data_IF_152231300434
#
_entry.id   IF_152231300434
#
_cell.length_a   1.000
_cell.length_b   1.000
_cell.length_c   1.000
_cell.angle_alpha   90.00
_cell.angle_beta   90.00
_cell.angle_gamma   90.00
#
_symmetry.space_group_name_H-M   'P 1'
#
loop_
_entity.id
_entity.type
_entity.pdbx_description
1 polymer ?
#
# COMPACT_ATOMS: atom_id res chain seq x y z
N UNK A 1 -9.97 11.27 13.90
CA UNK A 1 -11.73 10.09 13.96
C UNK A 1 -10.37 8.92 14.14
N UNK A 2 -10.95 7.81 14.46
CA UNK A 2 -9.68 6.30 14.61
C UNK A 2 -10.76 6.29 12.97
N UNK A 3 -9.17 5.52 12.18
CA UNK A 3 -8.98 4.88 10.75
C UNK A 3 -10.09 4.02 10.97
N UNK A 4 -11.07 3.13 10.27
CA UNK A 4 -11.67 2.22 10.59
C UNK A 4 -10.71 1.09 9.25
N UNK A 5 -11.17 -0.23 9.26
CA UNK A 5 -10.93 -1.28 8.37
C UNK A 5 -11.68 -0.44 7.04
N UNK A 6 -12.73 -0.15 6.75
CA UNK A 6 -13.54 0.34 5.63
C UNK A 6 -12.94 1.27 5.30
N UNK A 7 -12.61 2.23 6.16
CA UNK A 7 -12.15 3.38 5.74
C UNK A 7 -10.38 3.22 4.84
N UNK A 8 -9.53 2.31 5.21
CA UNK A 8 -8.79 1.75 4.54
C UNK A 8 -8.97 1.17 3.31
N UNK A 9 -9.89 -0.03 3.48
CA UNK A 9 -10.17 -0.53 1.84
C UNK A 9 -10.93 0.69 0.94
N UNK A 10 -11.84 1.25 1.80
CA UNK A 10 -12.00 2.77 0.02
C UNK A 10 -11.00 3.16 -0.26
N UNK A 11 -9.84 3.80 0.73
CA UNK A 11 -8.90 4.87 0.79
C UNK A 11 -8.40 3.65 -0.59
N UNK A 12 -8.06 2.41 -0.73
CA UNK A 12 -7.11 1.52 -1.48
C UNK A 12 -7.79 0.93 -2.99
N UNK A 13 -9.01 0.74 -2.67
CA UNK A 13 -10.02 0.54 -3.87
C UNK A 13 -10.06 1.89 -4.97
N UNK A 14 -9.89 3.12 -4.22
CA UNK A 14 -10.23 4.79 -4.72
C UNK A 14 -8.71 4.45 -5.74
N UNK A 15 -7.60 3.99 -5.37
CA UNK A 15 -6.40 3.96 -5.73
C UNK A 15 -6.07 2.79 -6.51
N UNK A 16 -6.49 1.67 -7.03
CA UNK A 16 -6.45 0.52 -7.79
C UNK A 16 -5.66 1.09 -9.07
N UNK A 17 -4.54 0.42 -9.37
CA UNK A 17 -3.43 0.41 -10.62
C UNK A 17 -2.16 1.48 -10.12
N UNK A 18 -2.99 2.15 -8.98
CA UNK A 18 -1.51 3.41 -9.05
C UNK A 18 -0.30 2.60 -8.37
N UNK A 19 0.74 3.82 -8.86
CA UNK A 19 2.18 2.96 -8.08
C UNK A 19 2.32 3.90 -6.71
N UNK A 20 2.70 2.68 -5.62
CA UNK A 20 3.16 3.03 -4.10
C UNK A 20 4.22 2.34 -3.81
N UNK A 21 5.07 2.31 -2.81
CA UNK A 21 5.61 2.05 -2.16
C UNK A 21 5.23 1.52 -0.84
N UNK A 22 5.54 0.44 -0.46
CA UNK A 22 5.18 -0.03 0.85
C UNK A 22 6.35 -0.17 1.15
N UNK A 23 6.19 -0.26 2.82
CA UNK A 23 7.46 -0.13 4.04
C UNK A 23 6.68 -1.07 5.12
N UNK A 24 7.31 -2.09 5.27
CA UNK A 24 7.09 -3.70 6.10
C UNK A 24 8.03 -3.67 7.10
N UNK A 25 7.20 -4.05 8.73
CA UNK A 25 8.11 -4.60 9.54
C UNK A 25 8.43 -5.76 8.95
N UNK A 26 10.11 -6.51 8.64
CA UNK A 26 10.35 -7.78 8.20
C UNK A 26 11.01 -8.43 9.62
N UNK A 27 10.26 -7.73 10.78
CA UNK A 27 11.16 -8.80 11.73
C UNK A 27 12.22 -7.79 13.04
N UNK A 28 12.90 -8.04 13.91
CA UNK A 28 13.71 -7.36 14.91
C UNK A 28 14.68 -6.79 14.04
N UNK A 29 14.30 -5.63 13.92
CA UNK A 29 15.16 -4.39 13.38
C UNK A 29 15.49 -4.81 11.78
N UNK A 30 14.51 -4.75 11.54
CA UNK A 30 14.60 -5.20 9.19
C UNK A 30 13.20 -4.22 9.03
N UNK A 31 13.73 -3.66 8.37
CA UNK A 31 12.25 -2.91 7.72
C UNK A 31 12.87 -3.25 6.35
N UNK A 32 11.46 -3.79 5.60
CA UNK A 32 11.58 -3.66 4.10
C UNK A 32 10.94 -2.40 3.51
N UNK A 33 11.26 -1.92 1.87
CA UNK A 33 10.95 -1.46 1.53
C UNK A 33 10.47 -1.85 0.00
N UNK A 34 9.74 -2.07 -0.47
CA UNK A 34 9.27 -2.01 -2.13
C UNK A 34 8.50 -1.35 -2.71
N UNK A 35 8.90 -1.22 -4.01
CA UNK A 35 7.62 -0.57 -4.91
C UNK A 35 6.83 -1.59 -5.84
N UNK A 36 6.07 -0.90 -6.20
CA UNK A 36 4.74 -1.69 -7.24
C UNK A 36 3.53 -1.06 -7.33
N UNK A 37 2.96 -1.91 -8.07
CA UNK A 37 0.90 -1.00 -8.25
C UNK A 37 0.31 -1.83 -7.25
N UNK A 38 -0.81 -1.25 -7.15
CA UNK A 38 -1.74 -1.58 -6.39
C UNK A 38 -2.90 -2.01 -7.39
N UNK A 39 -2.56 -3.71 -7.20
CA UNK A 39 -3.17 -4.68 -8.70
C UNK A 39 -4.23 -4.58 -8.19
N UNK A 40 -4.92 -5.30 -7.11
CA UNK A 40 -6.12 -6.17 -6.46
C UNK A 40 -6.67 -5.24 -4.81
N UNK A 41 -7.76 -5.28 -5.15
CA UNK A 41 -8.28 -5.44 -3.27
C UNK A 41 -9.56 -6.44 -3.29
N UNK A 42 -9.11 -7.05 -1.99
CA UNK A 42 -10.65 -8.45 -1.93
C UNK A 42 -11.16 -7.95 -0.08
N UNK A 43 -12.14 -8.57 0.05
CA UNK A 43 -12.52 -7.80 1.24
C UNK A 43 -11.78 -7.95 2.60
N UNK A 44 -10.50 -9.05 2.45
CA UNK A 44 -9.81 -8.61 3.77
C UNK A 44 -7.80 -8.28 3.41
N UNK A 45 -7.91 -8.47 2.14
CA UNK A 45 -6.86 -8.09 1.58
C UNK A 45 -6.63 -7.08 0.64
N UNK A 46 -5.30 -6.91 0.17
CA UNK A 46 -4.95 -6.11 -1.02
C UNK A 46 -3.86 -6.54 -1.42
N UNK A 47 -3.36 -6.75 -3.01
CA UNK A 47 -2.51 -7.06 -3.77
C UNK A 47 -1.59 -6.27 -3.97
N UNK A 48 -0.02 -6.24 -4.11
CA UNK A 48 0.77 -5.29 -4.84
C UNK A 48 1.55 -6.03 -5.75
N UNK A 49 1.54 -5.82 -6.85
CA UNK A 49 2.27 -6.58 -7.96
C UNK A 49 3.66 -5.52 -7.66
N UNK A 50 4.70 -6.64 -7.56
CA UNK A 50 5.79 -5.59 -7.74
C UNK A 50 6.90 -5.57 -8.46
N UNK A 51 8.20 -4.47 -8.70
CA UNK A 51 8.83 -4.13 -9.69
C UNK A 51 9.99 -5.72 -9.46
N UNK A 52 10.04 -6.34 -10.70
CA UNK A 52 10.70 -7.38 -10.51
C UNK A 52 12.11 -7.63 -10.28
N UNK A 53 12.83 -5.83 -10.89
CA UNK A 53 14.70 -5.84 -10.94
C UNK A 53 14.64 -5.73 -9.52
N UNK A 54 13.86 -5.70 -8.49
CA UNK A 54 14.68 -5.41 -7.23
C UNK A 54 13.62 -6.56 -6.22
N UNK A 55 13.20 -7.74 -6.81
CA UNK A 55 12.22 -8.58 -5.55
C UNK A 55 12.45 -9.83 -6.68
N UNK A 56 12.79 -10.88 -5.51
CA UNK A 56 12.19 -12.23 -6.13
C UNK A 56 10.91 -12.58 -6.12
N UNK A 57 10.07 -12.40 -5.71
CA UNK A 57 8.84 -12.25 -6.22
C UNK A 57 7.67 -11.05 -6.27
N UNK A 58 7.19 -11.92 -7.65
CA UNK A 58 6.14 -11.15 -8.34
C UNK A 58 5.06 -10.28 -7.91
N UNK A 59 4.45 -10.40 -6.90
CA UNK A 59 3.18 -10.18 -5.93
C UNK A 59 3.68 -10.29 -4.67
N UNK A 60 3.04 -9.79 -3.40
CA UNK A 60 2.39 -9.51 -2.00
C UNK A 60 1.03 -9.31 -1.84
N UNK A 61 0.37 -9.93 -0.96
CA UNK A 61 -0.82 -9.40 -0.07
C UNK A 61 -0.05 -9.26 1.54
N UNK A 62 -1.21 -7.84 1.63
CA UNK A 62 -1.27 -7.23 3.26
C UNK A 62 -2.64 -7.47 3.39
N UNK A 63 -3.16 -7.58 4.50
CA UNK A 63 -4.22 -6.97 5.37
C UNK A 63 -4.61 -6.02 5.34
N UNK A 64 -5.91 -4.89 5.17
CA UNK A 64 -6.10 -4.18 6.66
C UNK A 64 -5.83 -3.44 7.37
N UNK A 65 -5.80 -4.51 8.08
CA UNK A 65 -5.33 -4.69 9.93
C UNK A 65 -3.86 -4.41 9.89
N UNK A 66 -3.02 -4.77 8.65
CA UNK A 66 -1.57 -4.60 8.83
C UNK A 66 -1.22 -2.64 8.72
N UNK A 67 -1.85 -2.15 7.88
CA UNK A 67 -2.23 -1.24 7.61
C UNK A 67 -2.80 -0.14 8.89
N UNK A 68 -4.10 -0.94 9.25
CA UNK A 68 -4.30 0.11 10.53
C UNK A 68 -2.99 -0.11 11.39
N UNK A 69 -2.27 -1.29 12.19
CA UNK A 69 -1.71 -1.13 13.45
C UNK A 69 -0.06 -0.93 12.79
N UNK A 70 -0.34 -0.12 11.53
CA UNK A 70 1.28 0.31 10.99
C UNK A 70 2.75 -0.66 11.07
N UNK A 71 2.04 -1.79 11.00
CA UNK A 71 2.86 -3.12 10.35
C UNK A 71 3.24 -2.66 8.86
N UNK A 72 2.54 -2.39 8.01
CA UNK A 72 2.53 -1.94 6.74
C UNK A 72 2.21 -0.38 6.71
N UNK A 73 2.97 0.13 6.18
CA UNK A 73 2.89 1.67 5.62
C UNK A 73 3.04 1.50 4.13
N UNK A 74 1.73 2.45 3.36
CA UNK A 74 1.90 3.00 1.88
C UNK A 74 2.11 4.29 1.95
N UNK A 75 2.78 4.41 0.53
CA UNK A 75 2.93 5.50 0.59
C UNK A 75 2.70 5.90 -1.88
N UNK A 76 1.14 6.26 -1.88
CA UNK A 76 1.39 6.43 -3.55
C UNK A 76 1.66 7.30 -4.27
N UNK A 77 2.55 7.16 -5.24
CA UNK A 77 2.64 8.29 -5.70
C UNK A 77 2.23 8.93 -6.63
N UNK A 78 1.91 10.45 -6.11
CA UNK A 78 1.13 11.59 -6.62
C UNK A 78 0.91 10.96 -8.29
N UNK A 79 0.31 11.18 -8.92
CA UNK A 79 -0.34 11.10 -10.11
C UNK A 79 -0.38 12.96 -10.34
N UNK A 80 0.80 13.57 -10.77
CA UNK A 80 0.43 14.61 -10.73
C UNK A 80 -0.78 15.18 -11.93
N UNK A 81 -2.02 15.35 -11.73
CA UNK A 81 -3.09 15.58 -12.50
C UNK A 81 -3.52 16.46 -11.31
N UNK A 82 -3.04 17.82 -10.90
CA UNK A 82 -3.75 18.63 -10.23
C UNK A 82 -3.39 18.76 -8.99
N UNK A 83 -2.29 19.38 -8.93
CA UNK A 83 -2.27 20.23 -6.94
C UNK A 83 -2.98 21.26 -6.92
N UNK A 84 -4.47 21.52 -6.14
CA UNK A 84 -4.88 21.72 -5.26
C UNK A 84 -4.59 21.56 -3.97
N UNK A 85 -3.82 22.62 -3.14
CA UNK A 85 -2.93 22.60 -2.02
C UNK A 85 -4.43 23.34 -1.45
N UNK A 86 -5.12 22.81 -0.49
CA UNK A 86 -6.16 23.81 0.42
C UNK A 86 -5.15 24.21 1.97
N UNK A 87 -4.99 24.74 1.92
CA UNK A 87 -4.42 25.86 3.01
C UNK A 87 -5.29 25.70 4.49
#
# INVERSE_FOLDING_TARGET
>A
MAKTLSDIKKALDSNLGKRLMLKANGGRRKTIERSGVLAETYPSVFVVELDQDENAFERVSYSYADVLTETVQITFFEDTSGQVALS
#
